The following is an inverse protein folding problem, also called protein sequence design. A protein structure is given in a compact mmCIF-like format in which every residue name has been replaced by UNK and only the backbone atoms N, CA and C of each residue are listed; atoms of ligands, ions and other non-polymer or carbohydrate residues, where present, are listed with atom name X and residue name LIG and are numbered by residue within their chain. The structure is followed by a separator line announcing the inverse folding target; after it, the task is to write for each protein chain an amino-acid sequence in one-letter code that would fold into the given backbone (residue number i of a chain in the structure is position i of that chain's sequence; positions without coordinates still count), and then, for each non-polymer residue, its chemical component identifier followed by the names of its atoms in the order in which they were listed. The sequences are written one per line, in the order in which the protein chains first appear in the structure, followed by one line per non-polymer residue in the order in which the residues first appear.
data_IF_513755962021
#
_entry.id   IF_513755962021
#
_cell.length_a   1.000
_cell.length_b   1.000
_cell.length_c   1.000
_cell.angle_alpha   90.00
_cell.angle_beta   90.00
_cell.angle_gamma   90.00
#
_symmetry.space_group_name_H-M   'P 1'
#
loop_
_entity.id
_entity.type
_entity.pdbx_description
1 polymer ?
#
# COMPACT_ATOMS: atom_id res chain seq x y z
N UNK A 1 8.07 22.20 18.44
CA UNK A 1 7.15 21.58 17.09
C UNK A 1 6.32 20.58 17.32
N UNK A 2 5.08 20.13 17.31
CA UNK A 2 4.52 18.87 17.92
C UNK A 2 4.46 17.87 16.51
N UNK A 3 5.17 16.64 17.21
CA UNK A 3 5.12 15.80 16.20
C UNK A 3 4.01 14.97 15.76
N UNK A 4 4.36 15.11 14.44
CA UNK A 4 2.96 14.40 13.31
C UNK A 4 2.82 13.20 13.32
N UNK A 5 1.89 13.02 13.64
CA UNK A 5 1.52 11.44 14.02
C UNK A 5 0.49 11.25 12.73
N UNK A 6 0.99 9.89 12.08
CA UNK A 6 -0.34 9.42 10.87
C UNK A 6 -1.21 8.58 11.47
N UNK A 7 -2.66 8.82 11.03
CA UNK A 7 -3.41 8.09 11.17
C UNK A 7 -4.35 7.36 10.63
N UNK A 8 -5.04 5.83 10.84
CA UNK A 8 -5.85 5.27 10.04
C UNK A 8 -4.73 4.31 9.44
N UNK A 9 -4.72 4.27 8.09
CA UNK A 9 -4.19 3.54 6.86
C UNK A 9 -2.64 4.09 6.61
N UNK A 10 -2.74 5.55 6.97
CA UNK A 10 -0.93 6.35 6.77
C UNK A 10 -0.31 5.95 7.86
N UNK A 11 -0.90 5.86 9.26
CA UNK A 11 -0.19 4.79 10.23
C UNK A 11 0.50 3.63 10.37
N UNK A 12 -0.35 3.00 9.44
CA UNK A 12 -0.12 1.03 9.14
C UNK A 12 1.06 1.53 7.92
N UNK A 13 0.72 2.05 6.85
CA UNK A 13 2.12 2.30 5.91
C UNK A 13 3.37 3.00 6.51
N UNK A 14 3.33 3.62 7.33
CA UNK A 14 4.74 4.40 8.42
C UNK A 14 5.31 3.12 9.01
N UNK A 15 3.88 2.49 10.02
CA UNK A 15 4.60 0.87 10.32
C UNK A 15 5.39 -0.10 9.77
N UNK A 16 5.16 0.02 8.39
CA UNK A 16 5.59 -1.09 7.67
C UNK A 16 7.15 -0.55 6.59
N UNK A 17 7.07 0.97 6.77
CA UNK A 17 8.39 1.27 6.05
C UNK A 17 9.66 0.72 7.09
N UNK A 18 10.47 0.56 6.29
CA UNK A 18 11.95 0.04 7.55
C UNK A 18 12.54 1.04 7.89
N UNK A 19 13.28 1.25 9.04
CA UNK A 19 14.16 1.89 9.72
C UNK A 19 15.42 2.04 9.00
N UNK A 20 15.95 3.51 8.76
CA UNK A 20 16.84 3.74 8.32
C UNK A 20 17.04 3.90 6.51
N UNK A 21 15.57 3.26 6.16
CA UNK A 21 15.65 3.78 4.63
C UNK A 21 15.49 4.80 3.87
N UNK A 22 15.81 5.01 2.77
CA UNK A 22 15.36 6.15 1.77
C UNK A 22 14.11 6.14 1.33
N UNK A 23 13.08 7.02 1.30
CA UNK A 23 11.67 6.95 1.22
C UNK A 23 11.46 7.30 -0.33
N UNK A 24 10.52 6.76 -1.05
CA UNK A 24 9.93 7.27 -2.30
C UNK A 24 8.44 7.72 -2.14
N UNK A 25 7.51 8.28 -1.56
CA UNK A 25 6.03 8.08 -1.18
C UNK A 25 5.28 9.03 -2.63
N UNK A 26 4.78 7.96 -3.45
CA UNK A 26 4.12 8.17 -4.57
C UNK A 26 2.24 8.74 -4.37
N UNK A 27 2.07 9.94 -4.69
CA UNK A 27 1.27 10.31 -4.52
C UNK A 27 1.22 10.98 -3.70
N UNK A 28 1.79 11.70 -3.06
CA UNK A 28 2.60 12.42 -1.91
C UNK A 28 1.35 13.30 -0.62
N UNK A 29 0.33 14.12 -1.66
CA UNK A 29 -0.56 14.94 -1.54
C UNK A 29 -0.14 16.06 -0.54
N UNK A 30 -0.63 15.70 0.66
CA UNK A 30 0.43 16.92 1.16
C UNK A 30 1.44 16.96 2.17
N UNK A 31 2.49 15.41 2.12
CA UNK A 31 3.89 15.40 2.24
C UNK A 31 3.72 14.46 3.45
N UNK A 32 2.55 14.28 4.57
CA UNK A 32 2.21 14.00 5.77
C UNK A 32 3.30 12.73 6.47
N UNK A 33 3.06 11.69 5.38
CA UNK A 33 3.86 10.65 5.72
C UNK A 33 5.18 10.63 5.79
N UNK A 34 6.23 10.92 4.80
CA UNK A 34 7.74 11.32 5.03
C UNK A 34 7.61 12.60 5.83
N UNK A 35 6.82 13.48 6.58
CA UNK A 35 7.18 14.45 7.44
C UNK A 35 7.21 13.74 8.95
N UNK A 36 6.48 13.02 8.99
CA UNK A 36 5.83 11.84 10.39
C UNK A 36 7.33 11.04 10.43
N UNK A 37 8.00 10.23 9.30
CA UNK A 37 9.26 9.29 9.31
C UNK A 37 10.19 9.71 9.37
N UNK A 38 10.28 11.38 8.79
CA UNK A 38 11.54 11.89 8.99
C UNK A 38 11.76 12.59 10.25
N UNK A 39 11.08 13.15 11.04
CA UNK A 39 10.79 13.96 12.37
C UNK A 39 10.87 12.53 13.25
N UNK A 40 10.26 11.67 13.21
CA UNK A 40 10.39 10.72 14.21
C UNK A 40 11.83 9.80 14.43
N UNK A 41 12.85 10.36 13.05
CA UNK A 41 14.27 9.83 12.83
C UNK A 41 14.24 8.70 11.97
N UNK A 42 12.49 7.68 12.01
CA UNK A 42 13.04 6.42 11.66
C UNK A 42 13.18 6.08 10.22
N UNK A 43 13.34 7.26 9.20
CA UNK A 43 14.27 7.42 8.11
C UNK A 43 15.09 8.47 8.12
N UNK A 44 16.45 8.32 7.16
CA UNK A 44 16.83 9.75 7.26
C UNK A 44 16.87 10.76 6.13
N UNK A 45 15.86 10.49 4.79
CA UNK A 45 15.05 11.31 3.56
C UNK A 45 14.11 10.85 3.23
N UNK A 46 12.95 11.44 2.67
CA UNK A 46 12.59 10.89 1.25
C UNK A 46 12.27 12.05 -0.20
N UNK A 47 11.59 10.74 -0.69
CA UNK A 47 11.05 11.75 -1.90
C UNK A 47 9.78 12.26 -1.75
N UNK A 48 9.16 13.02 -2.01
CA UNK A 48 7.38 13.14 -1.62
C UNK A 48 7.44 13.43 -3.37
N UNK A 49 6.76 12.27 -4.13
CA UNK A 49 6.26 12.85 -5.23
C UNK A 49 4.34 12.60 -5.75
N UNK A 50 4.43 13.55 -6.48
CA UNK A 50 3.00 13.70 -7.24
C UNK A 50 2.49 14.09 -8.04
N UNK A 51 1.63 13.56 -9.14
CA UNK A 51 1.43 13.65 -10.72
C UNK A 51 0.84 15.46 -10.93
N UNK A 52 0.74 15.88 -9.89
CA UNK A 52 -0.19 16.92 -9.89
C UNK A 52 0.50 18.29 -9.15
N UNK A 53 1.14 19.27 -9.68
CA UNK A 53 1.77 20.27 -9.22
C UNK A 53 0.83 21.12 -7.84
N UNK A 54 -0.26 21.17 -7.58
CA UNK A 54 -0.78 21.50 -6.12
C UNK A 54 -0.68 21.20 -4.79
N UNK A 55 -0.98 19.40 -5.13
CA UNK A 55 -0.76 19.06 -3.88
C UNK A 55 0.77 18.88 -3.58
N UNK A 56 1.57 18.79 -4.53
CA UNK A 56 3.20 18.73 -4.54
C UNK A 56 3.54 20.33 -3.73
N UNK A 57 2.82 20.87 -4.36
CA UNK A 57 2.95 22.52 -3.92
C UNK A 57 2.40 22.85 -2.17
N UNK A 58 1.60 22.36 -1.56
CA UNK A 58 1.13 21.54 -0.07
C UNK A 58 1.98 21.13 0.70
N UNK A 59 2.74 20.12 -0.27
CA UNK A 59 3.67 18.78 0.78
C UNK A 59 5.22 19.76 0.89
N UNK A 60 5.40 21.15 -0.24
CA UNK A 60 6.57 21.70 0.18
C UNK A 60 6.30 22.71 1.19
N UNK A 61 5.19 23.50 1.36
CA UNK A 61 5.21 24.65 2.25
C UNK A 61 4.65 23.26 3.71
N UNK A 62 4.15 22.03 3.52
CA UNK A 62 4.42 21.68 5.20
C UNK A 62 5.60 21.16 5.28
N UNK A 63 6.50 20.54 4.63
CA UNK A 63 8.24 20.19 4.42
C UNK A 63 8.51 21.13 5.33
N UNK A 64 8.36 22.73 4.50
CA UNK A 64 9.13 23.79 5.06
C UNK A 64 9.02 24.03 6.65
N UNK A 65 7.41 24.57 6.91
CA UNK A 65 7.00 24.42 7.56
C UNK A 65 7.66 23.76 9.42
N UNK A 66 7.93 22.04 9.06
CA UNK A 66 7.92 21.24 9.66
C UNK A 66 9.82 21.32 9.93
N UNK A 67 10.51 22.10 9.01
CA UNK A 67 11.96 22.29 9.00
C UNK A 67 12.96 21.16 8.29
N UNK A 68 11.86 20.66 7.46
CA UNK A 68 12.58 19.10 7.19
C UNK A 68 12.73 19.37 5.40
N UNK A 69 13.45 20.79 4.93
CA UNK A 69 13.50 21.08 3.23
C UNK A 69 14.81 20.45 3.41
N UNK A 70 15.44 19.89 4.13
CA UNK A 70 16.93 19.40 3.65
C UNK A 70 16.95 17.94 4.12
N UNK A 71 15.73 17.66 4.52
CA UNK A 71 15.48 15.85 4.39
C UNK A 71 14.20 15.63 3.41
N UNK A 72 13.36 16.19 3.00
CA UNK A 72 12.59 15.75 2.06
C UNK A 72 12.60 16.55 0.95
N UNK A 73 12.73 16.06 -0.14
CA UNK A 73 12.93 16.78 -1.75
C UNK A 73 10.98 16.80 -2.18
N UNK A 74 10.71 17.36 -2.92
CA UNK A 74 9.34 17.29 -3.46
C UNK A 74 10.01 16.75 -5.05
N UNK A 75 8.91 16.16 -5.82
CA UNK A 75 9.48 15.74 -6.89
C UNK A 75 8.19 15.72 -8.32
N UNK A 76 7.78 16.39 -9.38
CA UNK A 76 6.76 16.56 -9.98
C UNK A 76 6.77 14.79 -10.66
N UNK A 77 6.20 14.04 -10.69
CA UNK A 77 6.08 12.62 -11.47
C UNK A 77 5.00 11.80 -11.70
N UNK A 78 4.86 11.03 -12.84
CA UNK A 78 3.57 9.99 -13.12
C UNK A 78 4.14 8.98 -12.10
N UNK A 79 3.26 8.26 -11.01
CA UNK A 79 4.10 7.40 -10.39
C UNK A 79 5.77 7.56 -9.87
N UNK A 80 6.35 6.28 -10.39
CA UNK A 80 7.93 6.24 -10.45
C UNK A 80 8.81 6.80 -11.57
N UNK A 81 8.00 7.11 -12.51
CA UNK A 81 9.00 7.77 -13.81
C UNK A 81 9.97 8.95 -13.25
N UNK A 82 10.42 9.69 -12.50
CA UNK A 82 11.20 10.55 -12.27
C UNK A 82 12.03 9.78 -10.87
N UNK A 83 11.64 8.36 -10.27
CA UNK A 83 12.72 8.40 -9.52
C UNK A 83 13.09 7.55 -9.66
N UNK A 84 14.78 7.75 -9.78
CA UNK A 84 15.72 6.34 -10.14
C UNK A 84 15.81 5.50 -8.41
N UNK A 85 16.67 4.59 -9.39
CA UNK A 85 16.47 2.88 -8.27
C UNK A 85 17.70 3.74 -7.15
N UNK A 86 18.40 4.43 -7.15
CA UNK A 86 18.98 4.53 -5.99
C UNK A 86 18.96 5.63 -5.49
N UNK A 87 17.50 6.32 -5.37
CA UNK A 87 17.21 7.32 -4.22
C UNK A 87 16.13 6.95 -3.54
N UNK A 88 15.87 5.31 -3.69
CA UNK A 88 15.00 4.99 -2.53
C UNK A 88 15.10 3.36 -2.45
N UNK A 89 15.23 3.20 -1.12
CA UNK A 89 15.30 1.82 -0.77
C UNK A 89 13.98 1.49 -0.27
N UNK A 90 12.73 2.20 0.33
CA UNK A 90 11.29 2.02 0.32
C UNK A 90 10.54 2.65 -0.68
N UNK A 91 9.46 2.00 -0.98
CA UNK A 91 8.54 2.89 -2.09
C UNK A 91 7.10 2.86 -1.51
N UNK A 92 6.57 3.75 -1.16
CA UNK A 92 5.02 3.70 -0.80
C UNK A 92 4.21 4.28 -1.37
N UNK A 93 2.86 3.85 -1.89
CA UNK A 93 2.13 4.03 -2.99
C UNK A 93 0.89 3.90 -2.11
N UNK A 94 0.12 5.05 -1.39
CA UNK A 94 -1.31 4.93 -0.79
C UNK A 94 -2.31 5.51 -1.50
N UNK A 95 -3.21 5.32 -1.24
CA UNK A 95 -4.07 6.02 -1.23
C UNK A 95 -5.02 5.99 -3.41
N UNK A 96 -4.31 4.73 -3.73
CA UNK A 96 -4.70 4.58 -5.33
C UNK A 96 -5.26 3.29 -5.68
N UNK A 97 -6.15 3.23 -6.35
CA UNK A 97 -6.64 2.18 -6.89
C UNK A 97 -5.78 1.02 -7.08
N UNK A 98 -5.70 -0.54 -7.11
CA UNK A 98 -4.83 -1.19 -7.10
C UNK A 98 -4.38 -1.82 -8.71
N UNK A 99 -5.54 -1.21 -9.87
CA UNK A 99 -5.04 -1.22 -11.09
C UNK A 99 -4.07 0.12 -11.53
N UNK A 100 -3.98 1.14 -10.69
CA UNK A 100 -3.14 1.92 -10.94
C UNK A 100 -1.27 1.95 -10.36
N UNK A 101 -1.89 0.93 -9.13
CA UNK A 101 -0.35 1.15 -8.66
C UNK A 101 0.17 -0.25 -9.28
N UNK A 102 -0.44 -1.03 -9.58
CA UNK A 102 0.07 -2.11 -10.98
C UNK A 102 0.73 -1.35 -12.03
N UNK A 103 0.04 -0.81 -12.42
CA UNK A 103 0.38 0.25 -14.04
C UNK A 103 2.04 0.80 -13.05
N UNK A 104 1.88 1.75 -12.46
CA UNK A 104 3.20 2.45 -11.85
C UNK A 104 4.40 1.18 -11.31
N UNK A 105 4.13 0.28 -11.16
CA UNK A 105 4.76 -1.05 -10.98
C UNK A 105 5.20 -1.20 -11.88
N UNK A 106 4.46 -1.86 -13.36
CA UNK A 106 5.04 -2.20 -14.37
C UNK A 106 5.59 -1.00 -15.37
N UNK A 107 5.30 0.19 -15.23
CA UNK A 107 6.32 1.10 -15.68
C UNK A 107 7.60 1.31 -15.14
N UNK A 108 8.08 1.07 -13.95
CA UNK A 108 9.05 0.77 -13.22
C UNK A 108 9.89 -0.42 -13.06
N UNK A 109 10.82 -0.92 -13.63
CA UNK A 109 10.82 -2.62 -13.83
C UNK A 109 11.98 -2.22 -12.74
N UNK A 110 13.08 -1.52 -12.56
CA UNK A 110 13.87 -1.44 -11.17
C UNK A 110 13.23 -1.65 -9.46
N UNK A 111 11.89 -1.93 -9.66
CA UNK A 111 11.45 -2.22 -8.57
C UNK A 111 11.30 -3.81 -8.38
N UNK A 112 11.56 -4.63 -9.32
CA UNK A 112 11.74 -6.23 -9.40
C UNK A 112 13.61 -6.30 -9.09
N UNK A 113 13.94 -5.65 -7.60
CA UNK A 113 15.13 -5.78 -6.83
C UNK A 113 15.02 -6.17 -5.52
N UNK A 114 15.70 -7.14 -5.16
CA UNK A 114 15.32 -8.41 -3.66
C UNK A 114 15.24 -6.88 -2.93
N UNK A 115 16.10 -6.09 -3.07
CA UNK A 115 16.46 -4.82 -1.69
C UNK A 115 15.99 -3.92 -1.81
N UNK A 116 14.54 -3.71 -2.80
CA UNK A 116 13.70 -2.85 -2.36
C UNK A 116 12.68 -3.29 -1.85
N UNK A 117 11.62 -2.76 -0.59
CA UNK A 117 10.31 -2.48 -0.62
C UNK A 117 9.80 -1.83 -0.75
N UNK A 118 8.61 -2.28 -0.90
CA UNK A 118 6.95 -1.61 -0.96
C UNK A 118 6.38 -2.31 -0.11
N UNK A 119 5.28 -0.80 0.14
CA UNK A 119 3.90 -0.98 0.63
C UNK A 119 3.20 0.03 -0.31
N UNK A 120 2.34 -0.96 -0.27
CA UNK A 120 1.01 -0.40 -0.44
C UNK A 120 -0.02 -0.52 0.08
N UNK A 121 -1.02 1.03 -0.38
CA UNK A 121 -2.55 1.05 0.36
C UNK A 121 -3.51 1.29 -0.59
N UNK A 122 -3.81 0.07 -1.42
CA UNK A 122 -4.69 0.11 -2.43
C UNK A 122 -6.56 0.68 -1.86
N UNK A 123 -6.89 1.82 -2.34
CA UNK A 123 -8.62 2.15 -2.45
C UNK A 123 -9.33 0.76 -3.13
N UNK A 124 -8.95 0.13 -4.07
CA UNK A 124 -9.77 -0.85 -4.61
C UNK A 124 -9.15 -1.71 -5.38
N UNK A 125 -9.58 -2.85 -5.59
CA UNK A 125 -8.99 -3.99 -6.36
C UNK A 125 -8.22 -4.23 -5.61
N UNK A 126 -7.82 -4.32 -4.19
CA UNK A 126 -6.81 -5.28 -3.71
C UNK A 126 -6.32 -6.74 -4.29
N UNK A 127 -7.34 -7.11 -4.34
CA UNK A 127 -7.16 -8.66 -5.11
C UNK A 127 -6.36 -8.83 -6.86
N UNK A 128 -7.22 -8.00 -7.36
CA UNK A 128 -6.29 -7.79 -8.29
C UNK A 128 -4.79 -7.42 -8.25
N UNK A 129 -4.23 -6.67 -7.06
CA UNK A 129 -3.21 -6.05 -7.14
C UNK A 129 -2.53 -7.72 -6.71
N UNK A 130 -3.00 -7.69 -5.57
CA UNK A 130 -2.59 -9.13 -4.98
C UNK A 130 -1.70 -10.20 -5.86
N UNK A 131 -3.06 -10.50 -6.35
CA UNK A 131 -2.78 -11.43 -7.63
C UNK A 131 -1.43 -10.97 -8.66
N UNK A 132 -1.85 -9.84 -9.04
CA UNK A 132 -0.38 -9.65 -9.99
C UNK A 132 0.79 -9.29 -9.49
N UNK A 133 1.01 -9.13 -8.10
CA UNK A 133 2.38 -8.78 -7.45
C UNK A 133 2.74 -10.85 -7.37
N UNK A 134 2.06 -11.49 -7.24
CA UNK A 134 2.31 -12.67 -6.38
C UNK A 134 2.47 -13.43 -8.03
N UNK A 135 1.95 -13.32 -9.20
CA UNK A 135 1.86 -13.71 -10.43
C UNK A 135 3.72 -13.25 -11.23
N UNK A 136 3.64 -12.12 -10.70
CA UNK A 136 4.89 -10.81 -10.99
C UNK A 136 6.26 -11.45 -10.36
N UNK A 137 6.41 -12.19 -9.10
CA UNK A 137 7.24 -12.62 -8.45
C UNK A 137 8.05 -11.74 -7.11
N UNK A 138 6.78 -11.07 -6.91
CA UNK A 138 6.78 -10.49 -5.80
C UNK A 138 6.07 -10.98 -4.36
N UNK A 139 6.79 -11.73 -3.34
CA UNK A 139 6.20 -12.19 -1.77
C UNK A 139 5.78 -11.17 -1.27
N UNK A 140 3.96 -11.02 -1.07
CA UNK A 140 3.56 -10.21 0.39
C UNK A 140 3.96 -10.60 1.29
N UNK A 141 4.91 -9.94 2.28
CA UNK A 141 5.95 -9.78 3.66
C UNK A 141 4.80 -9.61 4.61
N UNK A 142 4.02 -8.53 4.71
CA UNK A 142 3.25 -8.26 6.16
C UNK A 142 1.96 -7.61 4.97
N UNK A 143 0.96 -7.95 5.61
CA UNK A 143 -0.45 -7.30 5.35
C UNK A 143 -1.45 -7.30 6.25
N UNK A 144 -2.03 -6.28 6.19
CA UNK A 144 -2.80 -6.06 7.75
C UNK A 144 -4.25 -5.03 7.38
N UNK A 145 -5.19 -5.34 7.60
CA UNK A 145 -6.39 -4.02 7.52
C UNK A 145 -6.77 -3.10 8.65
N UNK A 146 -6.90 -2.27 8.54
CA UNK A 146 -7.47 -0.94 9.11
C UNK A 146 -9.01 -0.24 9.10
N UNK A 147 -9.14 0.17 10.19
CA UNK A 147 -10.54 1.07 10.14
C UNK A 147 -9.92 2.30 10.14
N UNK A 148 -10.78 3.47 9.20
CA UNK A 148 -10.70 4.24 9.05
C UNK A 148 -11.39 4.80 8.53
N UNK A 149 -11.99 6.79 8.98
CA UNK A 149 -13.49 6.93 8.75
C UNK A 149 -14.57 6.07 8.35
N UNK A 150 -14.74 4.99 9.09
CA UNK A 150 -15.92 3.98 9.45
C UNK A 150 -15.68 3.13 8.28
N UNK A 151 -14.74 3.58 7.17
CA UNK A 151 -14.37 1.54 5.98
C UNK A 151 -12.85 1.46 6.43
N UNK A 152 -13.23 -0.11 6.03
CA UNK A 152 -12.11 -0.63 6.08
C UNK A 152 -11.41 -0.83 4.82
N UNK A 153 -9.62 -1.19 5.23
CA UNK A 153 -8.57 -0.58 4.03
C UNK A 153 -7.47 -1.85 4.32
N UNK A 154 -6.93 -2.15 3.27
CA UNK A 154 -5.65 -2.95 3.60
C UNK A 154 -4.64 -2.32 3.08
N UNK A 155 -3.44 -2.47 4.32
CA UNK A 155 -1.66 -2.22 3.40
C UNK A 155 -1.02 -3.47 3.62
N UNK A 156 -0.27 -3.56 2.46
CA UNK A 156 0.48 -4.73 2.19
C UNK A 156 2.23 -4.02 2.26
N UNK A 157 2.86 -4.87 2.57
CA UNK A 157 4.19 -5.23 2.23
C UNK A 157 4.71 -6.05 1.21
N UNK A 158 5.55 -5.59 0.33
CA UNK A 158 6.31 -6.55 -0.92
C UNK A 158 7.74 -6.48 -0.79
N UNK A 159 8.22 -7.47 -1.25
CA UNK A 159 9.70 -7.58 -1.42
C UNK A 159 9.74 -8.56 -2.90
N UNK A 160 10.41 -8.11 -3.74
CA UNK A 160 10.74 -8.69 -5.45
C UNK A 160 11.93 -10.42 -5.07
N UNK A 161 11.16 -11.09 -5.12
CA UNK A 161 12.08 -12.92 -4.81
C UNK A 161 12.29 -13.19 -6.14
N UNK A 162 11.52 -12.92 -7.35
CA UNK A 162 11.44 -13.78 -8.69
C UNK A 162 10.79 -14.41 -9.17
N UNK A 163 10.17 -15.51 -7.07
CA UNK A 163 8.82 -16.63 -7.42
C UNK A 163 7.89 -16.26 -7.98
N UNK A 164 7.73 -16.72 -8.92
CA UNK A 164 6.50 -16.46 -9.10
C UNK A 164 5.36 -17.80 -9.47
N UNK A 165 4.06 -17.67 -8.74
CA UNK A 165 3.32 -18.35 -8.47
C UNK A 165 2.09 -18.15 -8.52
N UNK A 166 0.68 -19.35 -8.98
CA UNK A 166 -0.25 -18.99 -9.39
C UNK A 166 -1.21 -18.38 -8.63
N UNK A 167 -2.26 -17.61 -8.59
CA UNK A 167 -2.81 -16.97 -7.09
C UNK A 167 -4.50 -17.22 -7.62
N UNK A 168 -4.70 -17.84 -7.11
CA UNK A 168 -6.32 -18.56 -6.62
C UNK A 168 -7.00 -17.09 -6.05
N UNK A 169 -8.42 -16.76 -6.70
CA UNK A 169 -8.95 -15.80 -6.29
C UNK A 169 -9.30 -15.73 -4.96
N UNK A 170 -9.24 -16.60 -3.80
CA UNK A 170 -9.38 -16.80 -2.21
C UNK A 170 -7.81 -15.87 -2.15
N UNK A 171 -7.00 -16.81 -2.23
CA UNK A 171 -5.60 -16.17 -1.90
C UNK A 171 -5.67 -15.10 -2.20
N UNK A 172 -6.07 -14.65 -3.59
CA UNK A 172 -6.00 -13.16 -3.51
C UNK A 172 -6.73 -12.01 -2.87
N UNK A 173 -7.83 -12.63 -2.31
CA UNK A 173 -8.80 -11.43 -1.86
C UNK A 173 -7.94 -11.48 -0.08
N UNK A 174 -7.34 -12.94 0.31
CA UNK A 174 -7.60 -13.06 1.67
C UNK A 174 -5.87 -12.39 1.86
N UNK A 175 -5.03 -12.84 1.22
CA UNK A 175 -3.85 -12.89 1.15
C UNK A 175 -3.13 -13.14 2.43
N UNK A 176 -2.27 -12.43 3.60
CA UNK A 176 -1.89 -12.52 4.47
C UNK A 176 -2.72 -12.49 5.68
N UNK A 177 -4.18 -12.19 6.03
CA UNK A 177 -4.49 -10.96 6.62
C UNK A 177 -4.98 -12.39 7.95
N UNK A 178 -4.53 -11.69 8.63
CA UNK A 178 -5.04 -12.46 10.28
C UNK A 178 -6.16 -12.83 10.23
N UNK A 179 -7.59 -13.48 10.38
CA UNK A 179 -8.82 -13.73 10.02
C UNK A 179 -9.21 -13.71 11.70
N UNK A 180 -8.15 -14.26 12.71
CA UNK A 180 -8.66 -13.91 13.95
C UNK A 180 -8.50 -12.08 14.56
N UNK A 181 -7.84 -11.18 13.80
CA UNK A 181 -8.04 -10.04 13.41
C UNK A 181 -9.24 -8.91 13.31
N UNK A 182 -9.88 -8.79 14.36
CA UNK A 182 -11.29 -7.76 14.44
C UNK A 182 -11.49 -6.71 12.57
N UNK A 183 -10.54 -6.10 12.69
CA UNK A 183 -9.88 -5.43 11.49
C UNK A 183 -10.12 -6.28 10.08
N UNK A 184 -9.20 -7.27 10.06
CA UNK A 184 -9.42 -8.20 8.98
C UNK A 184 -9.98 -8.73 8.75
N UNK A 185 -11.49 -9.13 9.55
CA UNK A 185 -12.91 -10.31 9.69
C UNK A 185 -13.85 -8.95 8.89
N UNK A 186 -13.59 -7.49 9.77
CA UNK A 186 -14.48 -6.41 8.89
C UNK A 186 -14.28 -6.44 7.57
N UNK A 187 -12.71 -6.19 7.21
CA UNK A 187 -12.41 -6.23 5.59
C UNK A 187 -13.47 -7.33 4.84
N UNK A 188 -12.80 -8.72 4.86
CA UNK A 188 -12.99 -9.48 4.81
C UNK A 188 -14.76 -10.30 4.32
N UNK A 189 -15.06 -9.72 5.49
CA UNK A 189 -16.72 -9.30 5.74
C UNK A 189 -17.67 -8.24 4.83
N UNK A 190 -16.82 -6.98 4.69
CA UNK A 190 -17.59 -6.66 3.60
C UNK A 190 -17.12 -6.68 1.68
N UNK A 191 -15.94 -7.63 2.02
CA UNK A 191 -15.59 -8.07 0.90
C UNK A 191 -16.41 -9.32 0.26
N UNK A 192 -16.95 -10.25 0.98
CA UNK A 192 -17.62 -11.64 0.76
C UNK A 192 -18.91 -10.63 0.47
N UNK A 193 -20.03 -9.53 1.38
CA UNK A 193 -20.87 -9.38 0.89
C UNK A 193 -20.98 -8.37 -0.59
N UNK A 194 -19.92 -7.76 -1.06
CA UNK A 194 -19.65 -7.73 -2.43
C UNK A 194 -19.74 -8.68 -3.55
N UNK A 195 -18.67 -10.06 -2.95
CA UNK A 195 -18.89 -10.70 -3.51
C UNK A 195 -20.16 -11.80 -3.90
N UNK A 196 -21.25 -12.01 -3.23
CA UNK A 196 -21.86 -12.66 -2.68
C UNK A 196 -23.58 -11.25 -3.95
N UNK A 197 -23.21 -10.31 -4.28
CA UNK A 197 -24.19 -9.62 -4.98
C UNK A 197 -23.34 -9.83 -6.80
N UNK A 198 -21.95 -9.78 -6.57
CA UNK A 198 -21.82 -10.06 -7.90
C UNK A 198 -22.01 -11.37 -8.46
N UNK A 199 -21.99 -11.97 -7.51
CA UNK A 199 -22.05 -13.62 -8.15
C UNK A 199 -23.59 -14.50 -8.45
N UNK A 200 -24.22 -12.99 -8.42
CA UNK A 200 -25.52 -13.30 -8.88
C UNK A 200 -25.64 -13.24 -10.09
N UNK A 201 -24.91 -12.48 -10.45
CA UNK A 201 -24.75 -12.02 -12.27
C UNK A 201 -23.43 -12.97 -12.94
N UNK A 202 -22.74 -13.59 -11.44
CA UNK A 202 -21.25 -14.54 -12.56
C UNK A 202 -21.62 -15.36 -11.35
N UNK A 203 -22.23 -16.30 -11.41
CA UNK A 203 -22.02 -17.58 -10.70
C UNK A 203 -20.61 -18.52 -10.83
N UNK A 204 -19.59 -18.26 -11.09
CA UNK A 204 -18.10 -18.46 -10.92
C UNK A 204 -17.64 -18.16 -9.90
N UNK A 205 -17.59 -16.75 -9.16
CA UNK A 205 -17.31 -16.76 -7.81
C UNK A 205 -18.18 -17.33 -6.38
N UNK A 206 -19.38 -18.55 -7.21
CA UNK A 206 -19.72 -19.00 -5.67
C UNK A 206 -18.40 -19.58 -4.56
N UNK A 207 -17.82 -20.97 -5.68
CA UNK A 207 -16.22 -21.24 -4.75
C UNK A 207 -15.89 -20.56 -3.92
N UNK A 208 -15.79 -19.26 -4.32
CA UNK A 208 -14.62 -18.55 -3.64
C UNK A 208 -15.37 -17.70 -2.40
N UNK A 209 -16.77 -17.22 -2.56
CA UNK A 209 -17.97 -17.06 -1.63
C UNK A 209 -17.61 -18.25 -0.36
N UNK A 210 -18.04 -19.36 -0.50
CA UNK A 210 -18.14 -20.37 0.10
C UNK A 210 -16.77 -20.45 1.14
N UNK A 211 -15.80 -20.64 0.68
CA UNK A 211 -14.32 -20.98 1.08
C UNK A 211 -14.55 -19.67 1.87
N UNK A 212 -14.26 -18.27 2.17
CA UNK A 212 -14.36 -17.16 2.39
C UNK A 212 -15.49 -17.42 4.00
N UNK A 213 -17.15 -17.86 3.53
CA UNK A 213 -17.53 -17.55 4.56
C UNK A 213 -17.50 -19.02 5.65
N UNK A 214 -16.70 -19.73 4.89
CA UNK A 214 -16.28 -21.07 6.09
C UNK A 214 -15.56 -20.45 6.41
N UNK A 215 -14.12 -19.68 5.97
CA UNK A 215 -12.98 -19.15 6.81
C UNK A 215 -13.64 -18.27 8.04
N UNK A 216 -14.21 -17.54 7.97
CA UNK A 216 -14.45 -16.30 8.49
C UNK A 216 -15.15 -17.25 9.91
N UNK A 217 -16.61 -18.30 9.44
CA UNK A 217 -16.71 -18.72 10.53
C UNK A 217 -16.06 -19.59 11.65
N UNK A 218 -14.87 -20.31 11.10
CA UNK A 218 -13.81 -20.60 11.73
C UNK A 218 -12.93 -20.11 12.51
N UNK A 219 -13.12 -18.56 12.31
CA UNK A 219 -12.30 -17.71 12.86
C UNK A 219 -12.71 -16.86 13.70
N UNK A 220 -14.31 -16.96 14.34
CA UNK A 220 -15.18 -16.76 15.50
C UNK A 220 -15.01 -17.41 16.35
#
# INVERSE_FOLDING_TARGET
MSILKPKGRLSLCADYVREGSRLADIGTDHGYLPIALCQSGKIPSALACDINPLPLRSAEENIARFGLSKKIQTRLSDGLKEVSPDEADDVVIAGMGGELIRDILTAAPWVKDGKKHLVFQPMTHHDDLIRWLVENGFAIIQQAAVRDDGKYYTVLSTQFTGDKTACDPYTALVGKLDLHEENSRGFLSRSLQNLRNKSKGDPSLLPVVQQLEEALYEAE
#
